data_IF_699071334793
#
_entry.id   IF_699071334793
#
_cell.length_a   1.000
_cell.length_b   1.000
_cell.length_c   1.000
_cell.angle_alpha   90.00
_cell.angle_beta   90.00
_cell.angle_gamma   90.00
#
_symmetry.space_group_name_H-M   'P 1'
#
loop_
_entity.id
_entity.type
_entity.pdbx_description
1 polymer ?
#
# COMPACT_ATOMS: atom_id res chain seq x y z
N UNK A 1 -16.63 15.69 -7.98
CA UNK A 1 -16.30 15.12 -6.63
C UNK A 1 -16.61 14.12 -5.96
N UNK A 2 -18.15 13.68 -6.22
CA UNK A 2 -18.99 12.91 -6.21
C UNK A 2 -18.90 11.53 -6.84
N UNK A 3 -18.65 11.78 -8.35
CA UNK A 3 -18.50 10.36 -8.93
C UNK A 3 -16.90 9.73 -8.83
N UNK A 4 -15.96 10.37 -8.46
CA UNK A 4 -14.86 9.83 -8.31
C UNK A 4 -14.66 8.93 -6.88
N UNK A 5 -15.37 9.66 -5.70
CA UNK A 5 -15.29 9.15 -4.72
C UNK A 5 -16.35 8.07 -4.56
N UNK A 6 -17.37 7.26 -5.13
CA UNK A 6 -17.81 6.61 -5.75
C UNK A 6 -17.10 5.66 -6.29
N UNK A 7 -16.06 5.74 -7.56
CA UNK A 7 -15.39 4.53 -8.23
C UNK A 7 -14.64 4.30 -7.24
N UNK A 8 -13.71 5.20 -6.43
CA UNK A 8 -12.75 4.64 -5.26
C UNK A 8 -13.03 3.65 -4.41
N UNK A 9 -14.06 4.05 -4.00
CA UNK A 9 -14.60 3.20 -3.10
C UNK A 9 -15.29 1.89 -3.49
N UNK A 10 -15.98 1.74 -4.76
CA UNK A 10 -16.70 0.55 -5.84
C UNK A 10 -15.24 -0.38 -5.85
N UNK A 11 -14.02 0.41 -6.20
CA UNK A 11 -13.15 -0.37 -6.69
C UNK A 11 -12.51 -1.14 -5.22
N UNK A 12 -11.97 -0.32 -3.83
CA UNK A 12 -12.22 -0.35 -2.42
C UNK A 12 -12.50 -2.01 -2.14
N UNK A 13 -13.57 -2.05 -2.37
CA UNK A 13 -15.10 -3.04 -1.81
C UNK A 13 -14.59 -4.16 -2.95
N UNK A 14 -14.26 -3.70 -4.40
CA UNK A 14 -14.07 -4.97 -4.99
C UNK A 14 -12.64 -5.34 -4.95
N UNK A 15 -11.91 -4.52 -4.38
CA UNK A 15 -10.49 -5.54 -3.81
C UNK A 15 -11.17 -6.05 -2.81
N UNK A 16 -11.45 -5.51 -1.67
CA UNK A 16 -11.49 -6.77 -0.80
C UNK A 16 -12.53 -7.99 -0.69
N UNK A 17 -13.69 -7.65 -1.79
CA UNK A 17 -14.06 -8.96 -2.19
C UNK A 17 -12.83 -10.01 -2.60
N UNK A 18 -12.69 -9.70 -3.42
CA UNK A 18 -11.78 -10.56 -4.73
C UNK A 18 -10.58 -10.98 -3.73
N UNK A 19 -10.34 -10.17 -2.57
CA UNK A 19 -8.24 -10.62 -2.04
C UNK A 19 -8.49 -10.82 -0.87
N UNK A 20 -9.49 -10.30 -0.28
CA UNK A 20 -9.06 -10.72 1.43
C UNK A 20 -10.60 -11.20 2.24
N UNK A 21 -12.00 -11.08 2.17
CA UNK A 21 -12.68 -11.45 2.24
C UNK A 21 -12.73 -13.24 2.41
N UNK A 22 -13.10 -13.79 3.43
CA UNK A 22 -13.21 -15.03 3.38
C UNK A 22 -11.82 -15.76 3.43
N UNK A 23 -10.49 -15.14 3.30
CA UNK A 23 -9.48 -15.74 3.03
C UNK A 23 -7.79 -15.63 4.04
N UNK A 24 -8.72 -14.47 5.18
CA UNK A 24 -8.01 -14.02 6.35
C UNK A 24 -7.07 -15.19 6.81
N UNK A 25 -7.80 -16.11 7.39
CA UNK A 25 -7.13 -17.37 7.93
C UNK A 25 -5.79 -17.91 6.70
N UNK A 26 -6.19 -18.26 5.41
CA UNK A 26 -5.17 -18.85 4.54
C UNK A 26 -4.07 -17.60 4.47
N UNK A 27 -4.20 -16.38 4.49
CA UNK A 27 -3.46 -15.56 3.77
C UNK A 27 -2.53 -14.96 5.13
N UNK A 28 -2.78 -15.85 6.47
CA UNK A 28 -2.12 -15.69 7.87
C UNK A 28 -2.82 -14.04 8.44
N UNK A 29 -3.77 -13.56 8.30
CA UNK A 29 -4.35 -12.48 8.35
C UNK A 29 -5.55 -12.93 9.62
N UNK A 30 -5.29 -12.01 10.89
CA UNK A 30 -6.12 -12.28 11.78
C UNK A 30 -7.24 -11.15 11.92
N UNK A 31 -6.82 -10.12 11.09
CA UNK A 31 -8.22 -9.31 10.84
C UNK A 31 -7.63 -8.27 9.30
N UNK A 32 -8.25 -7.13 8.82
CA UNK A 32 -7.58 -6.62 8.34
C UNK A 32 -9.10 -5.10 8.21
N UNK A 33 -8.02 -3.76 8.01
CA UNK A 33 -9.31 -2.54 7.84
C UNK A 33 -8.86 -2.12 6.36
N UNK A 34 -9.99 -1.46 5.97
CA UNK A 34 -10.07 -0.96 4.59
C UNK A 34 -10.66 0.52 4.83
N UNK A 35 -9.87 1.74 4.06
CA UNK A 35 -10.08 3.06 3.96
C UNK A 35 -9.33 3.62 2.88
N UNK A 36 -10.60 4.83 2.30
CA UNK A 36 -10.09 5.84 1.78
C UNK A 36 -9.28 6.98 2.15
N UNK A 37 -8.75 7.20 1.31
CA UNK A 37 -7.78 9.01 1.92
C UNK A 37 -9.03 9.82 2.06
N UNK A 38 -8.96 10.75 3.11
CA UNK A 38 -9.99 12.26 2.75
C UNK A 38 -9.25 12.87 1.90
N UNK A 39 -10.55 13.57 1.84
CA UNK A 39 -10.37 14.54 0.24
C UNK A 39 -9.42 15.77 0.61
N UNK A 40 -10.00 16.27 2.11
CA UNK A 40 -9.19 17.36 2.69
C UNK A 40 -7.54 16.79 3.08
N UNK A 41 -7.17 15.74 3.57
CA UNK A 41 -5.78 15.43 3.57
C UNK A 41 -5.23 14.54 1.82
N UNK A 42 -6.06 14.57 0.99
CA UNK A 42 -5.87 14.17 -0.49
C UNK A 42 -5.13 15.68 -0.48
N UNK A 43 -5.84 16.98 -0.85
CA UNK A 43 -5.57 18.07 -1.00
C UNK A 43 -4.20 18.58 -0.60
N UNK A 44 -4.07 18.47 0.92
CA UNK A 44 -3.01 19.01 1.74
C UNK A 44 -1.88 17.86 0.97
N UNK A 45 -1.50 16.90 0.99
CA UNK A 45 -0.70 16.03 0.34
C UNK A 45 -0.11 16.09 -1.79
N UNK A 46 -1.49 17.00 -2.02
CA UNK A 46 -1.19 16.74 -3.47
C UNK A 46 -0.18 18.27 -3.60
N UNK A 47 -0.74 19.45 -2.26
CA UNK A 47 -0.03 20.32 -2.45
C UNK A 47 1.52 20.38 -1.84
N UNK A 48 1.94 19.69 -0.93
CA UNK A 48 2.75 19.38 -0.56
C UNK A 48 4.52 18.44 -1.46
N UNK A 49 3.45 17.62 -2.10
CA UNK A 49 4.12 17.17 -3.06
C UNK A 49 4.88 17.79 -4.18
N UNK A 50 3.85 18.34 -4.83
CA UNK A 50 4.03 19.60 -5.81
C UNK A 50 5.07 20.41 -5.35
N UNK A 51 5.21 20.88 -4.08
CA UNK A 51 6.11 21.89 -3.57
C UNK A 51 7.50 21.14 -3.74
N UNK A 52 7.27 19.58 -2.70
CA UNK A 52 8.75 18.93 -2.89
C UNK A 52 9.24 18.45 -4.25
N UNK A 53 8.55 18.47 -5.33
CA UNK A 53 9.37 17.84 -6.40
C UNK A 53 8.46 18.35 -7.50
N UNK A 54 8.73 19.44 -7.71
CA UNK A 54 7.68 20.34 -8.83
C UNK A 54 7.53 19.94 -10.75
N UNK A 55 9.12 19.15 -10.69
CA UNK A 55 8.89 18.34 -12.24
C UNK A 55 8.48 17.26 -12.24
N UNK A 56 8.26 16.15 -11.21
CA UNK A 56 7.55 15.01 -11.30
C UNK A 56 6.30 15.14 -10.87
N UNK A 57 5.77 16.52 -10.52
CA UNK A 57 4.28 16.76 -10.35
C UNK A 57 3.70 17.54 -10.82
N UNK A 58 4.33 18.44 -11.66
CA UNK A 58 3.96 20.00 -12.55
C UNK A 58 2.71 19.36 -13.73
N UNK A 59 2.86 18.35 -14.46
CA UNK A 59 1.50 17.49 -14.80
C UNK A 59 0.24 17.31 -14.18
N UNK A 60 0.44 17.20 -13.16
CA UNK A 60 -0.92 16.68 -11.97
C UNK A 60 -1.77 17.32 -11.99
N UNK A 61 -3.05 17.05 -12.32
CA UNK A 61 -3.87 17.89 -12.26
C UNK A 61 -5.61 17.31 -11.90
N UNK A 62 -6.42 18.05 -11.51
CA UNK A 62 -8.04 16.92 -10.70
C UNK A 62 -8.12 15.56 -11.62
N UNK A 63 -7.96 15.78 -12.76
CA UNK A 63 -8.37 14.34 -14.01
C UNK A 63 -7.41 13.23 -13.63
N UNK A 64 -6.09 13.52 -13.64
CA UNK A 64 -4.85 12.54 -13.36
C UNK A 64 -4.02 12.47 -12.27
N UNK A 65 -4.40 12.73 -11.01
CA UNK A 65 -3.85 12.78 -9.73
C UNK A 65 -3.74 11.59 -8.87
N UNK A 66 -5.12 10.31 -9.57
CA UNK A 66 -5.06 8.95 -9.23
C UNK A 66 -3.96 7.99 -9.82
N UNK A 67 -2.81 8.98 -10.72
CA UNK A 67 -1.73 8.26 -11.53
C UNK A 67 -0.50 8.86 -10.51
N UNK A 68 -0.77 9.44 -9.44
CA UNK A 68 0.42 10.11 -8.75
C UNK A 68 0.20 9.92 -7.23
N UNK A 69 -0.74 9.66 -6.71
CA UNK A 69 -0.94 9.17 -5.26
C UNK A 69 -1.27 7.71 -5.05
N UNK A 70 -0.10 7.21 -4.10
CA UNK A 70 0.07 5.80 -3.85
C UNK A 70 -0.86 5.44 -2.92
N UNK A 71 -1.80 6.42 -2.23
CA UNK A 71 -2.10 5.85 -0.86
C UNK A 71 -3.64 6.44 -0.72
N UNK A 72 -4.76 6.03 -2.18
CA UNK A 72 -5.68 6.78 -2.06
C UNK A 72 -6.63 6.11 -1.64
N UNK A 73 -6.31 4.25 -1.80
CA UNK A 73 -6.63 2.93 -0.84
C UNK A 73 -6.28 2.75 0.01
N UNK A 74 -6.34 3.08 1.20
CA UNK A 74 -5.62 2.07 2.06
C UNK A 74 -6.10 0.71 3.05
N UNK A 75 -5.21 -0.53 2.60
CA UNK A 75 -5.40 -1.42 3.48
C UNK A 75 -4.94 -1.47 4.49
N UNK A 76 -4.94 -2.51 5.41
CA UNK A 76 -4.02 -2.58 6.75
C UNK A 76 -4.49 -3.89 7.18
N UNK A 77 -3.42 -4.43 7.19
CA UNK A 77 -4.17 -6.11 7.60
C UNK A 77 -3.31 -6.39 8.72
N UNK A 78 -3.69 -6.81 9.62
CA UNK A 78 -3.21 -6.75 10.75
C UNK A 78 -2.70 -8.58 11.69
N UNK A 79 -1.42 -8.75 11.47
CA UNK A 79 -1.04 -10.88 11.85
C UNK A 79 -1.14 -10.75 13.28
N UNK A 80 -1.60 -11.96 13.81
CA UNK A 80 -1.01 -12.20 15.47
C UNK A 80 0.42 -12.12 15.48
N UNK A 81 1.47 -13.31 14.44
CA UNK A 81 2.38 -13.59 14.74
C UNK A 81 3.18 -12.73 13.78
N UNK A 82 4.36 -12.09 13.95
CA UNK A 82 5.26 -11.71 12.44
C UNK A 82 5.69 -12.98 11.48
N UNK A 83 5.83 -13.71 11.89
CA UNK A 83 6.06 -15.35 10.83
C UNK A 83 5.36 -15.40 10.31
N UNK A 84 3.66 -14.84 10.45
CA UNK A 84 2.70 -14.80 9.55
C UNK A 84 2.65 -14.35 8.52
N UNK A 85 3.54 -13.03 8.62
CA UNK A 85 3.80 -12.60 7.13
C UNK A 85 4.27 -13.35 5.91
N UNK A 86 4.99 -14.06 5.99
CA UNK A 86 5.31 -14.82 5.02
C UNK A 86 3.93 -15.64 3.87
N UNK A 87 2.85 -15.89 4.77
CA UNK A 87 1.59 -16.41 4.13
C UNK A 87 1.37 -15.13 3.51
N UNK A 88 1.27 -14.18 4.01
CA UNK A 88 0.58 -13.28 3.00
C UNK A 88 1.78 -12.64 2.24
N UNK A 89 2.94 -12.59 2.07
CA UNK A 89 3.79 -12.11 1.16
C UNK A 89 3.68 -12.90 -0.14
N UNK A 90 3.52 -14.55 0.36
CA UNK A 90 3.82 -15.34 -1.17
C UNK A 90 2.09 -14.91 -1.54
N UNK A 91 1.19 -14.94 -1.24
CA UNK A 91 -0.33 -14.42 -1.54
C UNK A 91 -0.02 -13.31 -2.29
N UNK A 92 0.40 -12.42 -2.21
CA UNK A 92 0.33 -11.08 -2.76
C UNK A 92 1.19 -11.06 -3.70
N UNK A 93 2.30 -11.61 -3.52
CA UNK A 93 2.98 -11.61 -4.87
C UNK A 93 2.55 -12.71 -6.12
N UNK A 94 1.84 -13.81 -5.73
CA UNK A 94 1.26 -14.68 -6.24
C UNK A 94 0.22 -13.71 -7.48
N UNK A 95 -0.62 -12.92 -6.77
CA UNK A 95 -1.61 -12.19 -7.94
C UNK A 95 -1.17 -10.90 -8.11
N UNK A 96 -0.06 -10.24 -7.52
CA UNK A 96 0.74 -9.19 -8.01
C UNK A 96 2.20 -9.00 -8.06
N UNK A 97 2.14 -9.40 -9.29
CA UNK A 97 3.70 -9.61 -10.06
C UNK A 97 4.25 -8.32 -9.80
N UNK A 98 5.44 -8.30 -9.70
CA UNK A 98 6.44 -6.81 -10.02
C UNK A 98 6.73 -7.32 -11.21
N UNK A 99 6.11 -6.02 -12.06
CA UNK A 99 6.48 -5.79 -13.44
C UNK A 99 6.72 -4.31 -13.67
N UNK A 100 8.42 -4.30 -13.58
CA UNK A 100 8.81 -2.82 -14.08
C UNK A 100 8.84 -2.11 -14.95
N UNK A 101 8.45 -2.84 -15.69
CA UNK A 101 8.55 -2.37 -17.21
C UNK A 101 7.02 -1.44 -17.92
N UNK A 102 6.20 -2.74 -17.13
CA UNK A 102 4.56 -2.19 -17.03
C UNK A 102 4.49 -1.07 -16.33
N UNK A 103 4.92 -0.58 -14.63
CA UNK A 103 4.99 0.42 -14.36
C UNK A 103 5.61 1.88 -14.85
N UNK A 104 6.90 1.47 -15.55
CA UNK A 104 7.04 2.54 -16.26
C UNK A 104 6.06 2.92 -17.58
N UNK A 105 5.36 1.54 -18.14
CA UNK A 105 4.75 2.04 -19.43
C UNK A 105 3.38 3.02 -19.02
N UNK A 106 2.85 2.32 -17.80
CA UNK A 106 1.45 2.97 -17.04
C UNK A 106 1.94 4.47 -16.54
N UNK A 107 2.75 4.67 -16.19
CA UNK A 107 3.03 5.58 -15.78
C UNK A 107 3.45 6.86 -16.67
N UNK A 108 3.77 6.36 -18.42
CA UNK A 108 3.79 7.68 -18.87
C UNK A 108 2.30 7.61 -20.40
N UNK A 109 1.62 6.72 -19.99
CA UNK A 109 0.47 6.00 -21.15
C UNK A 109 -1.03 5.65 -20.90
N UNK A 110 -1.63 5.94 -21.24
CA UNK A 110 -3.15 5.82 -21.31
C UNK A 110 -3.33 4.28 -20.53
N UNK A 111 -3.94 3.87 -19.98
CA UNK A 111 -4.33 2.82 -18.57
C UNK A 111 -5.55 2.09 -19.34
N UNK A 112 -4.55 0.64 -19.15
CA UNK A 112 -5.82 -0.34 -19.74
C UNK A 112 -6.50 -0.77 -18.70
N UNK A 113 -7.58 -0.75 -18.65
CA UNK A 113 -8.77 -0.75 -17.41
C UNK A 113 -9.29 -2.66 -16.94
N UNK A 114 -8.48 -3.34 -17.92
CA UNK A 114 -8.54 -4.43 -18.19
C UNK A 114 -7.38 -4.94 -17.73
N UNK A 115 -6.53 -4.25 -17.52
CA UNK A 115 -5.61 -4.95 -16.93
C UNK A 115 -5.47 -5.76 -15.61
N UNK A 116 -4.83 -6.60 -15.41
CA UNK A 116 -4.75 -7.53 -13.85
C UNK A 116 -3.80 -6.49 -13.01
N UNK A 117 -4.24 -6.36 -11.91
CA UNK A 117 -3.10 -6.06 -11.03
C UNK A 117 -1.92 -6.46 -11.22
N UNK A 118 -1.05 -5.39 -10.45
CA UNK A 118 -0.02 -5.12 -10.56
C UNK A 118 0.88 -4.84 -9.55
N UNK A 119 2.08 -4.80 -9.18
CA UNK A 119 3.02 -4.80 -8.05
C UNK A 119 3.63 -3.44 -8.47
N UNK A 120 3.51 -2.27 -8.05
CA UNK A 120 3.65 -0.58 -8.11
C UNK A 120 5.24 -0.53 -8.27
N UNK A 121 5.64 -0.90 -6.99
CA UNK A 121 7.00 -0.89 -6.79
C UNK A 121 7.20 -2.06 -5.37
N UNK A 122 8.76 -2.84 -5.68
CA UNK A 122 9.06 -3.68 -4.93
C UNK A 122 8.45 -3.67 -3.43
N UNK A 123 8.48 -4.20 -2.69
CA UNK A 123 7.61 -4.24 -1.19
C UNK A 123 9.18 -3.13 -0.29
N UNK A 124 8.76 -2.79 1.01
CA UNK A 124 9.29 -2.26 1.75
C UNK A 124 9.01 -2.64 2.97
N UNK A 125 9.95 -2.88 3.22
CA UNK A 125 10.05 -3.78 5.36
C UNK A 125 10.60 -2.25 6.00
N UNK A 126 8.83 -1.86 6.82
CA UNK A 126 10.09 -1.17 8.37
C UNK A 126 10.05 -1.81 9.43
N UNK A 127 11.18 -1.78 9.56
CA UNK A 127 12.01 -2.15 10.96
C UNK A 127 12.12 -1.43 12.25
N UNK A 128 12.87 -1.51 13.11
CA UNK A 128 13.09 -0.96 14.44
C UNK A 128 14.37 -0.78 14.59
N UNK A 129 15.59 0.13 14.77
CA UNK A 129 16.93 -0.07 14.77
C UNK A 129 17.16 -1.02 16.00
N UNK A 130 18.01 -2.09 15.41
CA UNK A 130 18.35 -3.58 16.09
C UNK A 130 17.22 -4.53 16.22
N UNK A 131 15.94 -4.64 15.21
CA UNK A 131 14.99 -5.68 15.15
C UNK A 131 15.97 -6.58 14.13
N UNK A 132 15.32 -7.90 14.54
CA UNK A 132 15.69 -9.19 14.07
C UNK A 132 14.85 -9.02 12.51
N UNK A 133 15.92 -9.21 11.40
CA UNK A 133 14.80 -8.64 10.15
C UNK A 133 15.34 -10.26 9.54
N UNK A 134 15.53 -11.24 9.74
CA UNK A 134 15.91 -12.31 9.38
C UNK A 134 14.94 -13.29 8.51
N UNK A 135 13.51 -12.78 9.16
CA UNK A 135 12.37 -13.30 8.18
C UNK A 135 11.99 -12.90 7.14
N UNK A 136 12.42 -11.58 6.84
CA UNK A 136 12.62 -10.97 5.73
C UNK A 136 13.59 -11.21 4.93
N UNK A 137 15.20 -11.36 4.65
CA UNK A 137 15.85 -11.15 3.73
C UNK A 137 15.84 -12.31 2.77
N UNK A 138 15.03 -12.86 2.88
CA UNK A 138 15.05 -14.50 1.96
C UNK A 138 13.87 -13.67 1.41
N UNK A 139 13.12 -13.24 0.70
CA UNK A 139 12.44 -12.44 0.70
C UNK A 139 12.24 -10.61 -0.14
N UNK A 140 12.97 -10.46 0.91
CA UNK A 140 13.07 -9.09 0.18
C UNK A 140 14.23 -8.11 0.22
N UNK A 141 14.75 -7.81 -1.05
CA UNK A 141 16.26 -7.40 -0.89
C UNK A 141 16.47 -6.34 -0.15
N UNK A 142 17.86 -5.53 0.31
CA UNK A 142 18.29 -5.51 1.54
C UNK A 142 18.28 -3.70 1.69
N UNK A 143 18.28 -3.18 0.05
CA UNK A 143 17.84 -2.40 0.01
C UNK A 143 16.46 -1.56 0.51
N UNK A 144 15.25 -2.95 0.20
CA UNK A 144 14.06 -2.61 0.92
C UNK A 144 13.40 -2.79 2.28
N UNK A 145 14.12 -3.15 2.96
CA UNK A 145 14.59 -3.52 4.64
C UNK A 145 15.19 -1.80 4.71
N UNK A 146 14.38 -1.33 5.61
CA UNK A 146 14.46 0.39 6.02
C UNK A 146 14.68 0.60 7.77
N UNK A 147 15.50 0.95 7.88
CA UNK A 147 15.30 1.03 9.75
C UNK A 147 14.64 2.62 9.97
N UNK A 148 13.81 2.33 10.99
CA UNK A 148 12.95 3.61 11.68
C UNK A 148 12.96 3.16 12.85
N UNK A 149 12.68 4.75 13.08
CA UNK A 149 12.67 4.85 15.20
C UNK A 149 11.90 4.01 15.46
N UNK A 150 10.51 4.40 15.43
CA UNK A 150 9.33 3.77 16.27
C UNK A 150 8.46 2.68 15.34
N UNK A 151 8.67 2.72 13.88
CA UNK A 151 7.63 2.13 13.10
C UNK A 151 8.18 0.87 12.44
N UNK A 152 7.28 -0.57 12.47
CA UNK A 152 7.31 -1.51 11.71
C UNK A 152 5.91 -1.69 10.87
N UNK A 153 5.86 -2.00 9.78
CA UNK A 153 5.15 -2.25 8.90
C UNK A 153 5.94 -3.04 7.67
N UNK A 154 4.96 -3.85 7.00
CA UNK A 154 5.63 -4.44 6.02
C UNK A 154 4.54 -3.72 4.71
N UNK A 155 5.14 -2.58 3.98
CA UNK A 155 4.10 -2.00 3.04
C UNK A 155 4.52 -2.81 1.23
N UNK A 156 3.28 -2.81 1.00
CA UNK A 156 3.11 -2.68 -0.53
C UNK A 156 2.16 -1.71 -1.34
N UNK A 157 2.66 -1.35 -2.99
CA UNK A 157 1.79 -0.70 -3.29
C UNK A 157 1.53 -1.19 -4.54
N UNK A 158 0.29 -1.57 -4.92
CA UNK A 158 -0.38 -2.33 -5.93
C UNK A 158 -1.22 -1.48 -7.01
N UNK A 159 -1.21 -1.81 -7.84
CA UNK A 159 -2.66 -1.17 -9.03
C UNK A 159 -3.21 -1.88 -9.06
N UNK A 160 -4.49 -1.81 -8.79
CA UNK A 160 -5.88 -2.98 -9.11
C UNK A 160 -6.98 -1.84 -9.75
N UNK A 161 -7.22 -2.25 -10.96
CA UNK A 161 -8.11 -1.44 -11.87
C UNK A 161 -7.59 0.00 -11.83
N UNK A 162 -6.52 0.38 -12.37
CA UNK A 162 -5.47 1.68 -12.51
C UNK A 162 -5.95 2.70 -11.16
N UNK A 163 -6.44 1.89 -10.09
CA UNK A 163 -5.90 2.97 -8.36
C UNK A 163 -4.99 2.40 -8.26
N UNK A 164 -4.03 3.05 -7.74
CA UNK A 164 -3.26 2.65 -6.73
C UNK A 164 -3.74 2.35 -5.09
N UNK A 165 -3.35 1.13 -4.59
CA UNK A 165 -4.03 0.88 -3.09
C UNK A 165 -2.69 0.38 -2.50
N UNK A 166 -2.67 1.10 -1.46
CA UNK A 166 -1.30 0.92 -0.09
C UNK A 166 -1.79 -0.27 0.35
N UNK A 167 -1.37 -1.17 0.92
CA UNK A 167 -1.46 -2.24 2.05
C UNK A 167 -0.18 -2.29 2.72
N UNK A 168 -0.37 -2.03 4.14
CA UNK A 168 0.35 -2.34 5.26
C UNK A 168 -0.17 -3.19 5.90
N UNK A 169 1.12 -4.46 6.54
CA UNK A 169 0.70 -5.36 7.00
C UNK A 169 1.93 -5.07 8.05
N UNK A 170 0.68 -5.49 9.46
CA UNK A 170 2.04 -5.32 11.10
C UNK A 170 0.86 -6.14 11.54
N UNK A 171 1.72 -6.25 13.17
CA UNK A 171 1.34 -7.33 13.71
C UNK A 171 -0.09 -6.45 14.90
N UNK A 172 -0.59 -7.39 15.32
CA UNK A 172 -1.60 -6.35 16.29
C UNK A 172 -1.51 -5.35 17.57
N UNK A 173 0.26 -6.02 18.26
CA UNK A 173 1.33 -4.91 19.05
C UNK A 173 1.41 -4.07 18.40
N UNK A 174 1.79 -3.93 17.27
CA UNK A 174 2.30 -3.19 16.54
C UNK A 174 1.42 -1.83 15.88
N UNK A 175 0.09 -2.35 15.81
CA UNK A 175 -1.10 -1.31 15.49
C UNK A 175 -1.53 -0.94 16.36
N UNK A 176 -1.79 -1.38 18.00
CA UNK A 176 -1.92 -1.25 19.35
C UNK A 176 -0.58 0.03 19.97
N UNK A 177 0.62 -0.05 19.43
CA UNK A 177 1.41 0.95 20.06
C UNK A 177 1.73 2.00 18.99
N UNK A 178 1.61 1.85 17.75
CA UNK A 178 1.58 3.05 16.73
C UNK A 178 0.13 4.12 17.23
N UNK A 179 -1.20 3.28 17.70
CA UNK A 179 -2.27 4.32 18.51
C UNK A 179 -1.81 5.04 19.72
N UNK A 180 -0.73 4.35 20.30
CA UNK A 180 -0.69 4.75 21.33
C UNK A 180 0.62 6.21 21.28
N UNK A 181 1.57 5.79 20.69
CA UNK A 181 2.54 7.18 20.26
C UNK A 181 2.38 7.82 19.24
N UNK A 182 1.10 7.86 18.49
CA UNK A 182 0.45 9.29 17.98
C UNK A 182 -0.64 10.02 19.28
N UNK A 183 -1.02 9.31 20.09
CA UNK A 183 -1.36 9.98 21.16
C UNK A 183 -0.86 10.46 22.30
N UNK A 184 0.89 10.18 22.56
CA UNK A 184 1.63 10.81 23.50
C UNK A 184 2.35 11.55 23.23
N UNK A 185 2.74 12.37 22.08
CA UNK A 185 3.81 12.78 21.19
C UNK A 185 2.79 13.93 19.99
#
# INVERSE_FOLDING_TARGET
VGSEMCIRDRIRKEFVAEFLQDKEKEIGLQSYHSRLKDTEHLVEKLVRKRLENYAKYRKMDATNYMRYVTDLIGIRGLLLYREDWVNFHKYIIHWFKNDPEKYIRDYGRDYDQNASGYMAEPPKVHTRLGDYADIYVNWIPEENILDRKHYRAVHYIVVYRGVYIEIQIKTLFEEGWGEIDHSIL
#
